data_IF_819464583979
#
_entry.id   IF_819464583979
#
_cell.length_a   1.000
_cell.length_b   1.000
_cell.length_c   1.000
_cell.angle_alpha   90.00
_cell.angle_beta   90.00
_cell.angle_gamma   90.00
#
_symmetry.space_group_name_H-M   'P 1'
#
loop_
_entity.id
_entity.type
_entity.pdbx_description
1 polymer ?
#
# COMPACT_ATOMS: atom_id res chain seq x y z
N UNK A 1 -12.26 11.81 9.42
CA UNK A 1 -11.59 10.48 9.88
C UNK A 1 -10.66 9.95 9.10
N UNK A 2 -11.02 9.82 7.62
CA UNK A 2 -10.46 8.85 7.01
C UNK A 2 -8.92 9.66 6.28
N UNK A 3 -9.44 11.17 6.38
CA UNK A 3 -7.93 11.49 5.89
C UNK A 3 -6.26 11.98 6.35
N UNK A 4 -6.55 11.02 6.98
CA UNK A 4 -5.20 11.41 7.93
C UNK A 4 -3.87 10.27 7.39
N UNK A 5 -4.85 8.75 6.84
CA UNK A 5 -3.93 7.86 6.63
C UNK A 5 -3.51 8.04 5.17
N UNK A 6 -2.11 7.91 5.13
CA UNK A 6 -1.43 7.74 3.73
C UNK A 6 -0.86 6.36 3.43
N UNK A 7 -0.36 6.09 2.32
CA UNK A 7 0.23 5.11 1.82
C UNK A 7 1.35 5.32 1.87
N UNK A 8 2.37 4.54 2.52
CA UNK A 8 3.70 4.77 3.07
C UNK A 8 4.53 3.81 2.30
N UNK A 9 3.99 2.35 2.21
CA UNK A 9 4.84 1.55 1.29
C UNK A 9 4.39 0.34 0.84
N UNK A 10 4.67 0.43 -0.25
CA UNK A 10 3.80 -1.43 -0.75
C UNK A 10 4.87 -2.43 -0.92
N UNK A 11 5.21 -3.96 -0.73
CA UNK A 11 5.62 -4.54 -1.10
C UNK A 11 4.98 -5.92 -1.54
N UNK A 12 5.58 -7.02 -1.88
CA UNK A 12 5.20 -8.64 -1.42
C UNK A 12 5.97 -8.94 -0.32
N UNK A 13 5.36 -9.49 1.14
CA UNK A 13 5.45 -10.66 2.09
C UNK A 13 6.47 -11.34 1.05
N UNK A 14 7.89 -12.05 1.75
CA UNK A 14 8.29 -13.60 1.19
C UNK A 14 7.40 -14.41 1.97
N UNK A 15 6.43 -13.62 2.89
CA UNK A 15 5.44 -15.16 3.53
C UNK A 15 4.37 -14.40 3.52
N UNK A 16 2.80 -15.61 3.46
CA UNK A 16 1.55 -14.64 3.76
C UNK A 16 1.86 -14.10 4.91
N UNK A 17 1.28 -12.86 4.85
CA UNK A 17 1.20 -11.97 6.32
C UNK A 17 -0.55 -12.34 6.45
N UNK A 18 -0.96 -11.50 8.01
CA UNK A 18 -2.58 -11.42 7.95
C UNK A 18 -2.73 -9.75 7.92
N UNK A 19 -3.72 -9.34 7.13
CA UNK A 19 -4.28 -8.09 6.82
C UNK A 19 -4.86 -7.54 8.52
N UNK A 20 -4.76 -6.34 8.76
CA UNK A 20 -5.92 -5.53 9.75
C UNK A 20 -7.09 -5.88 9.97
N UNK A 21 -7.86 -6.45 8.72
CA UNK A 21 -9.14 -6.65 8.48
C UNK A 21 -9.53 -8.22 8.97
N UNK A 22 -8.22 -9.04 9.24
CA UNK A 22 -8.45 -10.40 9.34
C UNK A 22 -8.39 -11.59 7.89
N UNK A 23 -8.04 -10.50 6.96
CA UNK A 23 -7.56 -11.42 5.99
C UNK A 23 -6.44 -12.30 5.94
N UNK A 24 -6.57 -13.72 5.63
CA UNK A 24 -5.10 -14.39 5.25
C UNK A 24 -5.70 -15.25 4.49
N UNK A 25 -4.53 -15.70 3.81
CA UNK A 25 -3.52 -15.27 3.38
C UNK A 25 -3.37 -13.67 2.63
N UNK A 26 -2.02 -12.83 3.28
CA UNK A 26 -1.99 -11.92 2.35
C UNK A 26 -0.55 -11.78 2.27
N UNK A 27 0.01 -11.64 0.51
CA UNK A 27 1.44 -11.54 0.06
C UNK A 27 1.40 -10.15 -0.04
N UNK A 28 0.67 -9.10 -0.99
CA UNK A 28 0.84 -8.09 -1.39
C UNK A 28 0.36 -6.68 0.05
N UNK A 29 1.44 -6.32 0.51
CA UNK A 29 1.09 -5.49 1.75
C UNK A 29 0.86 -4.12 1.70
N UNK A 30 0.57 -3.55 2.31
CA UNK A 30 0.41 -2.19 1.80
C UNK A 30 0.75 -1.38 3.78
N UNK A 31 1.54 -0.59 3.46
CA UNK A 31 1.86 -0.21 4.78
C UNK A 31 1.25 1.19 4.72
N UNK A 32 0.30 1.26 5.83
CA UNK A 32 -0.13 3.19 5.74
C UNK A 32 0.24 3.62 6.72
N UNK A 33 0.71 4.87 6.69
CA UNK A 33 1.08 5.63 7.63
C UNK A 33 0.08 6.94 8.06
N UNK A 34 -0.38 7.56 9.76
CA UNK A 34 -0.98 8.10 9.69
C UNK A 34 -0.34 9.39 9.89
N UNK A 35 -0.50 9.99 9.66
CA UNK A 35 0.22 11.54 9.61
C UNK A 35 -0.20 12.61 11.05
N UNK A 36 -0.54 12.11 11.61
CA UNK A 36 -1.06 12.95 12.59
C UNK A 36 -0.23 11.90 14.08
N UNK A 37 -0.45 11.04 14.14
CA UNK A 37 0.25 9.81 14.88
C UNK A 37 1.48 9.28 14.83
N UNK A 38 1.78 9.64 13.59
CA UNK A 38 3.05 8.56 12.95
C UNK A 38 2.73 7.13 13.35
N UNK A 39 1.47 6.48 13.35
CA UNK A 39 1.12 5.24 13.48
C UNK A 39 1.07 4.54 12.25
N UNK A 40 1.84 3.30 11.99
CA UNK A 40 1.21 2.49 11.16
C UNK A 40 -0.17 1.48 11.14
N UNK A 41 -0.51 1.02 9.86
CA UNK A 41 -1.17 -0.13 9.53
C UNK A 41 -1.29 -0.78 8.31
N UNK A 42 -1.51 -2.06 8.56
CA UNK A 42 -0.85 -3.05 7.67
C UNK A 42 -2.00 -4.02 7.03
N UNK A 43 -2.12 -3.30 5.79
CA UNK A 43 -3.53 -4.21 5.04
C UNK A 43 -3.29 -4.59 3.93
N UNK A 44 -3.01 -5.58 3.49
CA UNK A 44 -3.63 -6.20 2.13
C UNK A 44 -4.52 -5.53 1.16
N UNK A 45 -3.98 -5.24 -0.32
CA UNK A 45 -4.59 -4.20 -1.02
C UNK A 45 -6.02 -4.47 -1.38
N UNK A 46 -6.48 -5.28 -1.33
CA UNK A 46 -7.94 -5.47 -0.96
C UNK A 46 -8.48 -4.85 0.32
N UNK A 47 -7.87 -4.47 1.32
CA UNK A 47 -8.36 -3.93 2.57
C UNK A 47 -8.49 -2.31 1.88
N UNK A 48 -7.08 -1.82 1.63
CA UNK A 48 -7.00 -0.57 1.40
C UNK A 48 -7.50 0.31 0.74
N UNK A 49 -8.48 0.12 -0.20
CA UNK A 49 -9.35 0.73 -0.63
C UNK A 49 -10.87 1.15 0.24
N UNK A 50 -10.97 0.06 1.06
CA UNK A 50 -11.89 0.42 2.21
C UNK A 50 -11.38 0.87 2.75
N UNK A 51 -10.29 1.16 3.59
CA UNK A 51 -9.45 1.68 4.50
C UNK A 51 -9.86 3.32 4.18
N UNK A 52 -9.04 3.46 3.50
CA UNK A 52 -8.89 4.58 3.02
C UNK A 52 -9.50 5.32 1.55
N UNK A 53 -10.42 4.51 0.73
CA UNK A 53 -11.10 5.10 -0.37
C UNK A 53 -10.30 5.49 -1.39
N UNK A 54 -8.66 5.25 -1.20
CA UNK A 54 -7.98 5.29 -2.45
C UNK A 54 -8.30 3.88 -3.66
N UNK A 55 -8.00 4.56 -5.00
CA UNK A 55 -7.88 3.98 -5.86
C UNK A 55 -6.96 3.04 -6.15
N UNK A 56 -6.67 1.77 -5.29
CA UNK A 56 -5.81 0.84 -4.64
C UNK A 56 -5.29 0.36 -5.79
N UNK A 57 -6.16 -0.02 -6.68
CA UNK A 57 -6.40 -1.15 -7.90
C UNK A 57 -5.46 -0.79 -8.68
N UNK A 58 -4.97 0.86 -9.20
CA UNK A 58 -4.61 1.53 -9.95
C UNK A 58 -3.24 1.63 -9.72
N UNK A 59 -3.18 2.17 -7.91
CA UNK A 59 -1.73 2.31 -7.67
C UNK A 59 -0.85 0.68 -7.34
N UNK A 60 -1.91 0.04 -7.20
CA UNK A 60 -0.72 -1.19 -7.55
C UNK A 60 -0.58 -2.19 -9.14
N UNK A 61 -1.66 -1.33 -9.76
CA UNK A 61 -1.25 -1.71 -11.36
C UNK A 61 0.16 -0.79 -12.10
N UNK A 62 0.20 0.49 -11.11
CA UNK A 62 1.48 1.87 -11.75
C UNK A 62 2.05 0.75 -10.59
N UNK A 63 2.23 0.44 -9.74
CA UNK A 63 3.57 0.35 -8.89
C UNK A 63 4.19 -1.33 -9.31
N UNK A 64 3.17 -2.02 -9.57
CA UNK A 64 3.71 -3.79 -10.71
C UNK A 64 4.16 -3.49 -11.66
N UNK A 65 3.85 -2.56 -12.50
CA UNK A 65 4.47 -1.92 -13.65
C UNK A 65 6.33 -1.01 -13.94
N UNK A 66 5.78 -0.23 -12.48
CA UNK A 66 7.41 -0.14 -11.84
C UNK A 66 8.39 -0.68 -11.48
N UNK A 67 7.69 -1.66 -10.36
CA UNK A 67 8.19 -3.20 -10.01
C UNK A 67 8.86 -4.45 -11.42
N UNK A 68 8.79 -3.88 -12.16
CA UNK A 68 9.45 -5.20 -13.35
C UNK A 68 10.90 -4.74 -13.16
N UNK A 69 11.13 -3.65 -12.64
CA UNK A 69 12.61 -3.09 -13.03
C UNK A 69 13.59 -2.85 -12.28
N UNK A 70 13.19 -3.48 -10.48
CA UNK A 70 14.17 -3.59 -9.53
C UNK A 70 13.99 -3.84 -8.08
N UNK A 71 13.16 -3.23 -7.70
CA UNK A 71 12.96 -3.11 -5.89
C UNK A 71 11.95 -3.76 -5.01
N UNK A 72 12.37 -4.66 -4.60
CA UNK A 72 10.97 -5.83 -3.53
C UNK A 72 9.98 -5.17 -2.96
N UNK A 73 10.36 -3.79 -3.24
CA UNK A 73 9.51 -2.40 -1.82
C UNK A 73 9.47 -1.74 -2.96
N UNK A 74 7.81 -0.48 -2.89
CA UNK A 74 8.40 0.89 -3.30
C UNK A 74 7.92 1.30 -2.47
N UNK A 75 8.58 2.56 -1.96
CA UNK A 75 8.29 3.74 -0.95
C UNK A 75 7.26 4.38 -1.14
N UNK A 76 6.94 5.46 -0.07
CA UNK A 76 5.98 6.65 -0.34
C UNK A 76 6.04 7.95 -1.38
N UNK A 77 7.53 7.74 -1.57
CA UNK A 77 8.04 8.92 -2.65
C UNK A 77 7.83 8.35 -3.61
N UNK A 78 8.27 6.83 -4.01
CA UNK A 78 7.94 6.46 -5.33
C UNK A 78 6.37 6.37 -5.94
N UNK A 79 5.93 6.52 -4.64
CA UNK A 79 4.21 5.64 -4.53
C UNK A 79 3.53 7.22 -5.26
N UNK A 80 3.73 8.41 -4.59
CA UNK A 80 3.29 9.67 -4.39
C UNK A 80 4.15 10.07 -6.29
N UNK A 81 5.36 9.87 -6.89
CA UNK A 81 5.82 10.06 -8.01
C UNK A 81 4.89 9.42 -8.84
N UNK A 82 4.41 7.89 -8.88
CA UNK A 82 3.72 7.02 -9.67
C UNK A 82 2.45 7.85 -10.13
N UNK A 83 1.55 8.44 -8.62
CA UNK A 83 0.46 8.68 -8.41
C UNK A 83 0.02 9.84 -9.50
N UNK A 84 1.39 11.13 -9.61
CA UNK A 84 1.46 12.13 -9.79
C UNK A 84 1.34 12.54 -11.34
N UNK A 85 1.95 11.31 -12.17
CA UNK A 85 2.43 11.64 -13.26
C UNK A 85 1.07 10.54 -14.39
N UNK A 86 0.10 10.47 -13.48
CA UNK A 86 -1.14 9.41 -13.84
C UNK A 86 -1.96 10.23 -14.76
#
# INVERSE_FOLDING_TARGET
AKSEWILYEIYEADEPERCLCGHFPIIEICNLKNKLNSNYATVGNCCVKKFIGLPSDKIFQAIKRVRKDDEKSLNAEAITHAYDKG
#
